data_IF_622895359101
#
_entry.id   IF_622895359101
#
_cell.length_a   1.000
_cell.length_b   1.000
_cell.length_c   1.000
_cell.angle_alpha   90.00
_cell.angle_beta   90.00
_cell.angle_gamma   90.00
#
_symmetry.space_group_name_H-M   'P 1'
#
loop_
_entity.id
_entity.type
_entity.pdbx_description
1 polymer ?
#
# COMPACT_ATOMS: atom_id res chain seq x y z
N UNK A 1 -14.93 26.79 -52.30
CA UNK A 1 -14.99 27.26 -50.78
C UNK A 1 -16.11 26.78 -50.21
N UNK A 2 -16.29 25.46 -49.36
CA UNK A 2 -17.89 25.21 -48.92
C UNK A 2 -17.56 25.96 -47.73
N UNK A 3 -18.64 26.90 -47.45
CA UNK A 3 -19.31 27.22 -46.62
C UNK A 3 -20.19 26.28 -45.17
N UNK A 4 -19.15 26.17 -44.04
CA UNK A 4 -19.65 25.69 -43.18
C UNK A 4 -20.51 25.94 -42.71
N UNK A 5 -21.79 25.75 -42.41
CA UNK A 5 -22.83 26.22 -41.55
C UNK A 5 -22.54 26.50 -40.20
N UNK A 6 -22.91 27.46 -39.80
CA UNK A 6 -22.36 28.43 -37.96
C UNK A 6 -23.37 27.49 -36.95
N UNK A 7 -24.09 26.87 -37.38
CA UNK A 7 -24.99 25.15 -36.68
C UNK A 7 -23.60 24.42 -36.37
N UNK A 8 -23.25 23.54 -37.26
CA UNK A 8 -21.72 22.77 -37.60
C UNK A 8 -20.40 23.01 -36.80
N UNK A 9 -20.44 24.39 -36.72
CA UNK A 9 -19.51 25.03 -36.50
C UNK A 9 -19.26 25.12 -34.79
N UNK A 10 -20.70 25.37 -34.40
CA UNK A 10 -20.66 25.35 -32.83
C UNK A 10 -21.08 24.16 -32.34
N UNK A 11 -21.32 23.30 -32.92
CA UNK A 11 -21.46 21.95 -32.50
C UNK A 11 -19.73 21.26 -32.44
N UNK A 12 -18.96 21.55 -33.39
CA UNK A 12 -17.97 20.96 -33.34
C UNK A 12 -17.09 21.37 -32.04
N UNK A 13 -17.37 22.79 -31.88
CA UNK A 13 -16.67 23.63 -31.19
C UNK A 13 -17.07 22.74 -29.01
N UNK A 14 -18.38 22.35 -28.96
CA UNK A 14 -18.85 21.92 -27.91
C UNK A 14 -18.49 20.64 -28.00
N UNK A 15 -18.78 19.84 -28.34
CA UNK A 15 -17.59 18.34 -28.71
C UNK A 15 -16.67 18.48 -28.39
N UNK A 16 -15.48 19.21 -29.02
CA UNK A 16 -13.86 19.27 -28.51
C UNK A 16 -13.64 19.85 -27.19
N UNK A 17 -14.51 20.93 -26.92
CA UNK A 17 -14.84 21.18 -24.92
C UNK A 17 -14.63 20.04 -24.22
N UNK A 18 -15.86 19.55 -24.69
CA UNK A 18 -16.26 18.15 -23.86
C UNK A 18 -15.18 17.10 -24.01
N UNK A 19 -14.54 16.81 -25.10
CA UNK A 19 -13.63 15.68 -24.98
C UNK A 19 -12.47 16.36 -24.09
N UNK A 20 -12.26 18.25 -24.27
CA UNK A 20 -10.96 18.39 -23.34
C UNK A 20 -11.02 18.28 -21.83
N UNK A 21 -12.19 18.08 -21.17
CA UNK A 21 -12.40 17.96 -19.93
C UNK A 21 -12.53 16.61 -19.10
N UNK A 22 -12.60 15.23 -20.46
CA UNK A 22 -12.10 13.58 -20.11
C UNK A 22 -10.09 13.92 -19.72
N UNK A 23 -9.88 14.63 -19.98
CA UNK A 23 -8.41 14.44 -19.62
C UNK A 23 -7.57 14.86 -18.71
N UNK A 24 -8.49 15.56 -17.27
CA UNK A 24 -8.15 16.41 -16.46
C UNK A 24 -7.97 15.65 -15.28
N UNK A 25 -8.15 14.14 -15.03
CA UNK A 25 -8.08 13.16 -13.86
C UNK A 25 -7.59 12.22 -13.39
N UNK A 26 -6.28 12.21 -13.75
CA UNK A 26 -5.07 11.45 -13.14
C UNK A 26 -4.59 12.69 -12.35
N UNK A 27 -4.65 12.41 -11.14
CA UNK A 27 -3.48 13.00 -10.08
C UNK A 27 -2.90 11.89 -10.29
N UNK A 28 -1.64 11.98 -10.47
CA UNK A 28 -0.86 10.83 -9.77
C UNK A 28 -0.77 11.16 -8.34
N UNK A 29 -1.35 10.10 -8.05
CA UNK A 29 -1.17 9.21 -5.99
C UNK A 29 0.35 9.24 -5.85
N UNK A 30 1.20 10.08 -5.56
CA UNK A 30 2.65 9.53 -5.04
C UNK A 30 2.54 8.49 -4.12
N UNK A 31 2.38 7.26 -4.45
CA UNK A 31 1.82 5.96 -3.82
C UNK A 31 2.77 4.84 -4.05
N UNK A 32 3.55 4.44 -3.36
CA UNK A 32 4.43 2.57 -3.64
C UNK A 32 3.19 1.63 -3.12
N UNK A 33 2.62 0.90 -3.47
CA UNK A 33 2.51 -0.40 -2.90
C UNK A 33 2.78 -1.39 -3.51
N UNK A 34 3.56 -2.35 -2.49
CA UNK A 34 3.98 -3.94 -3.31
C UNK A 34 3.54 -4.85 -2.11
N UNK A 35 2.71 -5.90 -2.71
CA UNK A 35 2.02 -7.06 -1.75
C UNK A 35 2.67 -8.25 -2.65
N UNK A 36 3.11 -9.35 -1.76
CA UNK A 36 3.78 -10.38 -1.99
C UNK A 36 2.46 -11.34 -2.11
N UNK A 37 2.20 -12.22 -3.00
CA UNK A 37 1.34 -13.52 -2.37
C UNK A 37 2.51 -15.04 -2.19
N UNK A 38 1.64 -14.94 -0.53
CA UNK A 38 2.08 -16.00 0.03
C UNK A 38 2.09 -17.53 -0.19
N UNK A 39 2.59 -18.35 -0.93
CA UNK A 39 2.24 -20.05 -1.30
C UNK A 39 1.69 -20.42 -0.42
N UNK A 40 0.75 -20.82 -1.52
CA UNK A 40 -0.30 -21.70 -0.42
C UNK A 40 -1.12 -21.13 0.86
N UNK A 41 -1.04 -20.21 1.00
CA UNK A 41 -1.63 -19.49 2.11
C UNK A 41 -0.48 -19.62 3.84
N UNK A 42 0.35 -20.22 3.57
CA UNK A 42 1.14 -20.96 4.67
C UNK A 42 2.12 -20.29 4.85
N UNK A 43 2.52 -19.15 5.70
CA UNK A 43 3.51 -18.24 5.69
C UNK A 43 3.96 -19.06 6.47
N UNK A 44 5.99 -19.31 5.96
CA UNK A 44 6.80 -19.42 6.58
C UNK A 44 7.16 -18.59 7.14
N UNK A 45 8.43 -18.74 8.10
CA UNK A 45 9.01 -17.64 9.31
C UNK A 45 10.15 -17.55 8.18
N UNK A 46 10.61 -18.26 7.67
CA UNK A 46 11.71 -17.92 6.41
C UNK A 46 11.79 -17.01 5.09
N UNK A 47 10.14 -17.65 4.61
CA UNK A 47 9.72 -16.88 3.62
C UNK A 47 9.55 -15.00 3.92
N UNK A 48 10.46 -14.32 3.18
CA UNK A 48 10.67 -12.81 3.81
C UNK A 48 9.84 -12.33 2.58
N UNK A 49 8.82 -11.90 2.77
CA UNK A 49 8.25 -10.49 1.36
C UNK A 49 9.42 -9.25 1.71
N UNK A 50 9.88 -9.18 0.51
CA UNK A 50 10.84 -8.09 0.53
C UNK A 50 10.36 -7.05 -1.00
N UNK A 51 10.94 -5.95 -0.61
CA UNK A 51 10.80 -4.77 -2.10
C UNK A 51 11.64 -3.69 -1.62
N UNK A 52 11.22 -2.65 -2.57
CA UNK A 52 12.32 -1.62 -2.59
C UNK A 52 11.45 -0.74 -3.47
N UNK A 53 11.68 0.83 -2.82
CA UNK A 53 10.97 2.40 -3.05
C UNK A 53 12.19 3.03 -3.45
N UNK A 54 11.41 3.72 -4.31
CA UNK A 54 12.30 5.69 -4.21
C UNK A 54 11.32 6.45 -3.18
N UNK A 55 12.62 7.18 -2.62
CA UNK A 55 12.23 8.64 -1.88
C UNK A 55 12.93 9.79 -3.18
N UNK A 56 12.60 10.46 -3.44
CA UNK A 56 12.74 11.55 -4.49
C UNK A 56 12.58 13.00 -3.54
N UNK A 57 11.80 13.30 -3.10
CA UNK A 57 11.06 14.29 -2.32
C UNK A 57 11.54 14.11 -0.77
N UNK A 58 12.74 14.68 0.33
CA UNK A 58 12.77 14.63 1.48
C UNK A 58 12.08 15.52 2.42
N UNK A 59 11.71 16.21 2.14
CA UNK A 59 10.99 17.39 2.28
C UNK A 59 9.11 17.36 3.02
N UNK A 60 8.90 16.02 2.31
CA UNK A 60 7.45 15.82 2.38
C UNK A 60 7.58 14.59 3.67
N UNK A 61 6.44 14.64 4.17
CA UNK A 61 6.58 13.43 5.34
C UNK A 61 5.33 12.56 4.61
N UNK A 62 5.90 11.30 4.76
CA UNK A 62 5.10 10.00 4.48
C UNK A 62 4.26 9.31 5.79
N UNK A 63 3.54 8.97 5.05
CA UNK A 63 2.93 7.39 5.95
C UNK A 63 3.29 6.07 5.22
N UNK A 64 3.79 5.10 5.99
CA UNK A 64 3.77 3.59 5.91
C UNK A 64 3.16 2.71 6.80
N UNK A 65 2.43 2.17 5.64
CA UNK A 65 0.92 1.03 6.04
C UNK A 65 1.83 -0.60 6.03
N UNK A 66 1.32 -1.24 6.76
CA UNK A 66 1.67 -2.70 6.43
C UNK A 66 0.16 -2.91 5.72
N UNK A 67 0.31 -3.66 5.17
CA UNK A 67 -1.01 -4.55 4.03
C UNK A 67 -1.03 -5.87 3.98
N UNK A 68 -1.95 -6.42 4.42
CA UNK A 68 -2.36 -7.49 4.72
C UNK A 68 -3.52 -8.37 4.23
N UNK A 69 -3.50 -9.43 3.66
CA UNK A 69 -4.37 -10.06 3.26
C UNK A 69 -5.10 -11.61 4.14
N UNK A 70 -5.60 -11.96 4.31
CA UNK A 70 -5.97 -13.17 5.40
C UNK A 70 -7.30 -13.21 4.74
N UNK A 71 -7.76 -14.72 5.26
CA UNK A 71 -9.18 -15.29 5.18
C UNK A 71 -9.93 -14.81 6.68
N UNK A 72 -10.84 -15.18 6.67
CA UNK A 72 -11.65 -15.54 7.82
C UNK A 72 -11.30 -16.46 8.89
N UNK A 73 -11.23 -17.46 8.22
CA UNK A 73 -10.24 -18.51 9.08
C UNK A 73 -8.94 -18.22 9.53
N UNK A 74 -8.29 -17.49 9.38
CA UNK A 74 -7.46 -17.26 10.47
C UNK A 74 -7.47 -16.97 11.89
N UNK A 75 -6.69 -17.88 12.57
CA UNK A 75 -7.05 -17.91 13.80
C UNK A 75 -6.88 -16.88 15.21
N UNK A 76 -5.88 -15.99 14.30
CA UNK A 76 -5.32 -14.89 15.50
C UNK A 76 -6.03 -13.45 15.37
N UNK A 77 -6.72 -12.86 16.58
CA UNK A 77 -6.96 -11.37 16.15
C UNK A 77 -5.44 -10.53 15.71
N UNK A 78 -4.26 -10.84 16.01
CA UNK A 78 -3.17 -10.19 15.95
C UNK A 78 -2.18 -10.80 14.56
N UNK A 79 -1.20 -10.20 14.61
CA UNK A 79 0.36 -10.85 13.93
C UNK A 79 0.97 -9.89 14.07
N UNK A 80 2.30 -11.02 14.85
CA UNK A 80 3.39 -10.50 15.04
C UNK A 80 4.05 -10.62 13.42
N UNK A 81 5.33 -8.99 13.37
CA UNK A 81 6.08 -8.97 12.06
C UNK A 81 7.43 -8.71 12.85
N UNK A 82 8.93 -9.02 12.20
CA UNK A 82 9.65 -8.31 12.02
C UNK A 82 9.77 -7.45 10.80
N UNK A 83 9.65 -6.31 10.91
CA UNK A 83 9.74 -5.03 9.70
C UNK A 83 11.41 -4.63 9.91
N UNK A 84 12.35 -4.97 8.60
CA UNK A 84 13.28 -4.05 8.50
C UNK A 84 13.31 -3.25 7.36
N UNK A 85 13.59 -2.02 7.79
CA UNK A 85 13.52 -0.51 6.99
C UNK A 85 15.32 -0.32 6.59
N UNK A 86 15.71 -0.39 5.57
CA UNK A 86 16.91 -0.14 4.81
C UNK A 86 16.92 1.38 3.93
N UNK A 87 17.58 2.19 4.45
CA UNK A 87 17.86 3.43 3.93
C UNK A 87 18.93 3.20 3.10
N UNK A 88 19.59 4.23 1.65
CA UNK A 88 20.66 4.40 0.81
C UNK A 88 21.72 4.39 1.80
N UNK A 89 22.11 3.29 1.27
CA UNK A 89 23.67 3.29 2.22
C UNK A 89 23.94 2.98 3.38
N UNK A 90 22.86 2.93 4.38
CA UNK A 90 22.82 2.38 5.87
C UNK A 90 22.59 0.54 5.67
N UNK A 91 22.34 0.29 7.27
CA UNK A 91 22.04 -0.81 6.84
C UNK A 91 20.75 -1.21 7.54
N UNK A 92 20.44 -2.63 7.76
CA UNK A 92 18.48 -2.86 7.58
C UNK A 92 18.16 -2.47 8.84
N UNK A 93 17.72 -1.41 9.58
CA UNK A 93 16.99 -1.76 10.86
C UNK A 93 15.96 -2.38 10.60
N UNK A 94 15.53 -3.22 11.83
CA UNK A 94 14.25 -3.81 11.95
C UNK A 94 13.69 -3.75 13.33
N UNK A 95 12.24 -3.92 13.27
CA UNK A 95 11.49 -3.98 14.47
C UNK A 95 10.25 -4.61 14.63
N UNK A 96 9.84 -5.25 15.90
CA UNK A 96 9.03 -6.25 16.23
C UNK A 96 7.74 -5.63 16.32
N UNK A 97 6.90 -5.63 15.70
CA UNK A 97 5.31 -5.15 15.77
C UNK A 97 4.76 -6.26 15.78
N UNK A 98 3.65 -5.60 16.73
CA UNK A 98 2.23 -6.59 16.33
C UNK A 98 1.46 -5.94 16.02
N UNK A 99 0.58 -6.06 15.35
CA UNK A 99 -0.19 -5.39 14.61
C UNK A 99 -1.69 -6.48 14.70
N UNK A 100 -2.85 -5.58 15.29
CA UNK A 100 -4.36 -5.68 15.85
C UNK A 100 -4.80 -6.00 14.23
N UNK A 101 -5.69 -6.99 14.23
CA UNK A 101 -6.25 -7.32 12.60
C UNK A 101 -7.57 -7.28 13.30
N UNK A 102 -7.96 -7.09 14.31
CA UNK A 102 -9.30 -7.76 14.36
C UNK A 102 -9.83 -8.16 16.07
N UNK A 103 -11.35 -8.04 16.06
CA UNK A 103 -11.15 -8.52 18.23
C UNK A 103 -12.66 -9.07 17.77
N UNK A 104 -12.62 -9.74 18.80
CA UNK A 104 -13.99 -10.65 19.40
C UNK A 104 -14.94 -9.43 19.28
N UNK A 105 -15.19 -8.43 19.35
CA UNK A 105 -16.78 -7.65 19.92
C UNK A 105 -16.74 -7.40 18.10
N UNK A 106 -15.84 -6.60 17.70
CA UNK A 106 -15.79 -5.79 16.37
C UNK A 106 -15.97 -7.01 14.87
N UNK A 107 -14.83 -7.77 15.21
CA UNK A 107 -14.56 -8.75 13.96
C UNK A 107 -13.59 -8.05 13.51
N UNK A 108 -12.97 -8.57 12.18
CA UNK A 108 -12.23 -8.54 11.19
C UNK A 108 -11.95 -6.81 10.87
N UNK A 109 -10.67 -6.25 11.06
CA UNK A 109 -10.67 -4.74 10.73
C UNK A 109 -10.40 -5.00 9.12
N UNK A 110 -10.85 -3.71 8.42
CA UNK A 110 -10.58 -3.59 6.90
C UNK A 110 -11.37 -3.39 6.01
N UNK A 111 -10.94 -4.24 4.74
CA UNK A 111 -12.16 -4.34 3.81
C UNK A 111 -12.09 -5.42 3.72
N UNK A 112 -13.62 -6.24 3.42
CA UNK A 112 -13.69 -7.62 3.57
C UNK A 112 -14.12 -7.62 2.50
N UNK A 113 -14.10 -8.83 1.67
CA UNK A 113 -15.20 -9.38 0.33
C UNK A 113 -15.12 -11.01 0.44
N UNK A 114 -16.12 -11.38 0.94
CA UNK A 114 -16.32 -12.83 1.01
C UNK A 114 -15.93 -13.24 2.30
N UNK A 115 -15.04 -14.38 2.08
CA UNK A 115 -13.72 -15.04 3.48
C UNK A 115 -12.73 -14.09 3.25
N UNK A 116 -12.32 -13.20 2.37
CA UNK A 116 -11.47 -12.43 2.47
C UNK A 116 -11.13 -10.66 2.98
N UNK A 117 -10.41 -10.16 3.97
CA UNK A 117 -9.84 -9.09 4.49
C UNK A 117 -8.65 -9.01 4.10
N UNK A 118 -8.57 -7.30 3.65
CA UNK A 118 -7.76 -6.87 3.56
C UNK A 118 -6.83 -5.41 4.55
N UNK A 119 -6.38 -5.60 5.30
CA UNK A 119 -5.85 -4.89 6.09
C UNK A 119 -4.72 -4.03 6.12
N UNK A 120 -4.76 -2.45 6.44
CA UNK A 120 -3.99 -1.81 6.10
C UNK A 120 -3.68 -0.90 7.15
N UNK A 121 -2.85 -0.98 8.41
CA UNK A 121 -2.39 -0.49 9.02
C UNK A 121 -1.17 -0.02 9.26
N UNK A 122 -1.32 1.65 9.86
CA UNK A 122 -0.39 2.51 9.74
C UNK A 122 0.23 2.31 10.91
N UNK A 123 2.14 1.68 10.25
CA UNK A 123 3.38 1.55 11.05
C UNK A 123 4.15 2.78 11.65
N UNK A 124 3.80 3.77 11.46
CA UNK A 124 4.24 5.18 11.70
C UNK A 124 3.30 5.54 12.63
N UNK A 125 3.67 6.33 13.99
CA UNK A 125 2.90 6.86 15.04
C UNK A 125 2.51 8.13 14.39
N UNK A 126 3.10 9.08 13.53
CA UNK A 126 3.11 10.10 12.69
C UNK A 126 3.81 10.56 11.12
N UNK A 127 3.26 11.20 10.44
CA UNK A 127 3.77 11.44 9.61
C UNK A 127 5.58 11.42 9.28
N UNK A 128 6.34 10.88 8.66
CA UNK A 128 7.57 11.64 8.89
C UNK A 128 8.11 11.42 7.44
N UNK A 129 9.23 12.44 7.57
CA UNK A 129 10.16 12.71 5.96
C UNK A 129 11.56 11.71 6.28
N UNK A 130 11.28 11.13 5.37
CA UNK A 130 12.65 10.19 4.89
C UNK A 130 14.11 11.02 4.90
N UNK A 131 15.10 10.69 5.41
CA UNK A 131 16.42 12.21 5.82
C UNK A 131 16.99 11.58 4.29
N UNK A 132 16.94 10.70 3.62
CA UNK A 132 17.67 10.49 2.51
C UNK A 132 16.98 10.60 1.25
N UNK A 133 17.20 10.72 -0.32
CA UNK A 133 16.91 10.72 -0.95
C UNK A 133 17.51 9.21 -1.66
N UNK A 134 16.58 8.41 -2.59
CA UNK A 134 17.18 7.36 -3.24
C UNK A 134 16.34 6.37 -2.94
N UNK A 135 16.83 4.72 -3.24
CA UNK A 135 16.28 3.47 -3.07
C UNK A 135 16.10 3.38 -1.67
N UNK A 136 15.21 2.71 -1.00
CA UNK A 136 14.47 2.37 0.35
C UNK A 136 14.36 0.62 0.17
N UNK A 137 15.14 -0.26 0.64
CA UNK A 137 14.89 -1.57 0.92
C UNK A 137 13.78 -1.82 1.83
N UNK A 138 12.68 -2.79 1.75
CA UNK A 138 12.25 -3.18 2.97
C UNK A 138 12.20 -5.25 2.93
N UNK A 139 11.85 -5.20 4.01
CA UNK A 139 12.01 -6.74 4.34
C UNK A 139 10.73 -7.01 5.72
N UNK A 140 9.90 -8.39 5.57
CA UNK A 140 8.93 -8.33 6.27
C UNK A 140 8.58 -9.98 6.65
N UNK A 141 9.08 -10.25 7.88
CA UNK A 141 9.02 -12.12 7.97
C UNK A 141 7.74 -11.80 8.99
N UNK A 142 7.15 -13.06 9.21
CA UNK A 142 6.19 -13.20 10.29
C UNK A 142 7.25 -14.31 11.31
N UNK A 143 6.89 -13.80 12.95
CA UNK A 143 7.55 -14.21 14.47
C UNK A 143 6.37 -15.04 14.96
N UNK A 144 5.14 -15.09 14.29
CA UNK A 144 4.62 -16.01 15.09
C UNK A 144 4.84 -17.25 15.64
N UNK A 145 4.43 -17.86 16.79
CA UNK A 145 4.33 -19.14 17.25
C UNK A 145 4.66 -20.62 15.86
N UNK A 146 3.18 -20.45 14.63
CA UNK A 146 3.04 -20.90 13.99
C UNK A 146 3.96 -21.13 12.62
N UNK A 147 4.56 -22.26 12.18
CA UNK A 147 5.15 -22.27 11.41
C UNK A 147 5.16 -23.40 10.37
N UNK A 148 4.81 -23.12 8.91
CA UNK A 148 3.93 -22.00 8.59
C UNK A 148 2.77 -21.23 9.75
N UNK A 149 2.82 -19.99 9.12
CA UNK A 149 1.57 -19.47 9.82
C UNK A 149 0.01 -19.70 8.73
N UNK A 150 -0.71 -20.37 8.92
CA UNK A 150 -1.80 -20.41 7.96
C UNK A 150 -2.45 -19.38 7.81
N UNK A 151 -3.15 -19.37 6.67
CA UNK A 151 -4.36 -18.13 6.39
C UNK A 151 -4.00 -16.77 5.83
N UNK A 152 -2.26 -16.54 5.86
CA UNK A 152 -2.28 -15.67 5.00
C UNK A 152 -1.82 -15.46 4.14
N UNK A 153 -2.79 -14.68 2.55
CA UNK A 153 -2.61 -14.83 1.17
C UNK A 153 -1.83 -13.70 0.76
N UNK A 154 -1.38 -12.74 1.39
CA UNK A 154 -0.26 -11.69 1.20
C UNK A 154 -0.20 -10.95 2.05
N UNK A 155 1.38 -10.27 2.36
CA UNK A 155 1.59 -9.15 2.60
C UNK A 155 2.35 -8.38 1.89
N UNK A 156 2.51 -6.83 2.47
CA UNK A 156 3.33 -5.75 2.26
C UNK A 156 3.69 -4.87 2.34
N UNK A 157 4.12 -3.63 1.64
CA UNK A 157 3.87 -2.50 1.92
C UNK A 157 3.71 -1.46 1.76
N UNK A 158 3.17 -0.51 1.66
CA UNK A 158 2.50 0.86 0.91
C UNK A 158 2.96 2.85 1.96
N UNK A 159 3.76 3.10 1.23
CA UNK A 159 4.15 4.09 1.53
C UNK A 159 3.20 5.54 0.39
N UNK A 160 2.57 6.47 1.73
CA UNK A 160 1.83 7.14 0.93
C UNK A 160 2.59 9.10 1.35
N UNK A 161 2.56 9.53 0.41
CA UNK A 161 3.16 11.01 1.01
C UNK A 161 1.65 11.87 1.31
N UNK A 162 1.96 12.71 2.50
CA UNK A 162 1.28 13.21 3.01
C UNK A 162 1.01 14.59 2.09
N UNK A 163 -0.10 14.53 1.81
CA UNK A 163 -0.58 15.62 1.26
C UNK A 163 -0.40 17.28 2.43
N UNK A 164 0.92 18.13 2.00
CA UNK A 164 0.52 19.34 2.74
C UNK A 164 -0.74 20.07 2.39
N UNK A 165 -2.19 20.17 3.44
CA UNK A 165 -3.35 21.06 3.60
C UNK A 165 -2.68 22.80 3.25
#
# INVERSE_FOLDING_TARGET
>A
MRNIKPTTFRTLITVLFSSLIFMAGCKRLDVFEKNTTIPGYQWKSDFAVTGSFTIADTLTSYNIYMVLRHTDAYAYNNIWLNIGLQAPADSMNFQKINLLLGSDISGWEGAGMNDIWEVRKLLNARPLPFKKPGEYQFRINQIMRDNPLPQIMSAGLRVEKVKAD
#
